data_IF_249487284396
#
_entry.id   IF_249487284396
#
_cell.length_a   1.000
_cell.length_b   1.000
_cell.length_c   1.000
_cell.angle_alpha   90.00
_cell.angle_beta   90.00
_cell.angle_gamma   90.00
#
_symmetry.space_group_name_H-M   'P 1'
#
loop_
_entity.id
_entity.type
_entity.pdbx_description
1 polymer ?
#
# COMPACT_ATOMS: atom_id res chain seq x y z
N UNK A 1 4.43 -24.54 -0.84
CA UNK A 1 3.48 -24.25 0.36
C UNK A 1 3.49 -22.87 0.39
N UNK A 2 2.60 -22.35 0.86
CA UNK A 2 2.16 -20.74 1.03
C UNK A 2 2.81 -21.03 3.18
N UNK A 3 3.45 -19.80 3.05
CA UNK A 3 3.72 -19.61 4.66
C UNK A 3 2.81 -19.62 5.33
N UNK A 4 0.91 -19.16 5.34
CA UNK A 4 0.36 -19.12 5.95
C UNK A 4 0.04 -20.83 6.11
N UNK A 5 -0.06 -21.70 5.39
CA UNK A 5 -0.21 -23.53 5.62
C UNK A 5 1.08 -23.81 6.58
N UNK A 6 2.45 -23.77 6.28
CA UNK A 6 3.36 -23.85 7.25
C UNK A 6 3.08 -23.47 8.73
N UNK A 7 2.34 -22.42 8.83
CA UNK A 7 2.46 -22.01 10.06
C UNK A 7 1.37 -22.61 10.57
N UNK A 8 0.16 -23.31 10.43
CA UNK A 8 -0.84 -24.19 10.61
C UNK A 8 -0.53 -25.13 10.89
N UNK A 9 0.53 -26.15 9.69
CA UNK A 9 1.10 -27.45 10.17
C UNK A 9 2.43 -26.95 11.97
N UNK A 10 3.10 -25.86 12.02
CA UNK A 10 3.71 -25.65 13.24
C UNK A 10 2.94 -25.72 14.30
N UNK A 11 1.61 -25.30 13.99
CA UNK A 11 0.29 -24.76 15.52
C UNK A 11 0.16 -26.24 15.55
N UNK A 12 -0.84 -26.99 14.68
CA UNK A 12 -1.11 -28.29 14.88
C UNK A 12 -0.01 -29.49 15.39
N UNK A 13 1.53 -29.52 14.76
CA UNK A 13 2.60 -30.06 15.30
C UNK A 13 2.61 -30.12 16.96
N UNK A 14 2.58 -28.30 17.25
CA UNK A 14 2.77 -28.11 18.56
C UNK A 14 2.02 -28.38 19.55
N UNK A 15 0.38 -28.34 19.37
CA UNK A 15 -0.66 -28.98 20.02
C UNK A 15 -0.81 -30.39 20.08
N UNK A 16 -0.54 -31.15 18.80
CA UNK A 16 -0.55 -32.99 19.06
C UNK A 16 0.23 -33.38 20.22
N UNK A 17 1.65 -32.88 19.78
CA UNK A 17 2.93 -33.41 20.52
C UNK A 17 2.95 -32.86 21.74
N UNK A 18 2.87 -31.78 22.54
CA UNK A 18 3.00 -30.56 23.14
C UNK A 18 4.69 -30.43 23.59
N UNK A 19 5.06 -29.90 22.58
CA UNK A 19 6.19 -29.27 22.30
C UNK A 19 6.29 -27.98 22.08
N UNK A 20 7.90 -27.32 22.27
CA UNK A 20 7.72 -25.87 21.90
C UNK A 20 7.65 -25.72 20.49
N UNK A 21 7.19 -24.30 20.89
CA UNK A 21 7.36 -23.47 19.42
C UNK A 21 8.65 -24.05 18.47
N UNK A 22 10.17 -23.72 19.38
CA UNK A 22 11.42 -23.87 19.24
C UNK A 22 11.41 -25.21 18.26
N UNK A 23 11.34 -26.53 19.45
CA UNK A 23 11.55 -27.76 18.67
C UNK A 23 10.56 -27.85 17.72
N UNK A 24 9.31 -27.60 17.37
CA UNK A 24 8.66 -27.92 16.16
C UNK A 24 9.22 -26.84 15.02
N UNK A 25 9.81 -25.84 15.20
CA UNK A 25 10.46 -24.70 14.34
C UNK A 25 11.47 -25.47 13.92
N UNK A 26 12.99 -25.77 14.38
CA UNK A 26 13.46 -27.11 14.19
C UNK A 26 13.32 -28.17 13.30
N UNK A 27 12.49 -29.03 13.98
CA UNK A 27 11.96 -30.34 12.95
C UNK A 27 11.20 -30.13 11.33
N UNK A 28 10.65 -28.82 11.37
CA UNK A 28 9.62 -28.53 10.22
C UNK A 28 10.68 -27.14 9.32
N UNK A 29 11.88 -27.39 9.87
CA UNK A 29 12.75 -26.36 9.40
C UNK A 29 12.52 -24.90 8.84
N UNK A 30 11.14 -24.31 9.71
CA UNK A 30 10.28 -23.19 9.74
C UNK A 30 11.06 -22.26 10.61
N UNK A 31 11.37 -20.64 9.94
CA UNK A 31 12.09 -20.34 10.55
C UNK A 31 11.44 -19.40 11.66
N UNK A 32 11.37 -19.29 12.89
CA UNK A 32 10.81 -18.49 14.03
C UNK A 32 10.46 -17.29 14.25
N UNK A 33 11.04 -16.36 13.23
CA UNK A 33 10.60 -14.78 12.99
C UNK A 33 8.86 -14.91 11.75
N UNK A 34 9.33 -15.97 11.13
CA UNK A 34 7.94 -16.20 10.33
C UNK A 34 6.91 -17.27 10.69
N UNK A 35 7.09 -17.60 11.49
CA UNK A 35 6.06 -18.06 12.72
C UNK A 35 5.23 -17.27 13.49
N UNK A 36 6.40 -16.08 14.25
CA UNK A 36 5.78 -14.95 14.97
C UNK A 36 5.28 -13.88 14.16
N UNK A 37 5.58 -13.89 12.81
CA UNK A 37 4.91 -13.01 12.06
C UNK A 37 3.60 -12.69 11.89
N UNK A 38 2.83 -11.57 13.23
CA UNK A 38 1.73 -11.36 12.77
C UNK A 38 1.69 -9.79 12.03
N UNK A 39 0.49 -10.12 10.81
CA UNK A 39 0.11 -8.90 9.76
C UNK A 39 -0.32 -7.60 11.39
N UNK A 40 0.19 -6.37 10.97
CA UNK A 40 -0.46 -5.12 11.74
C UNK A 40 -1.61 -5.15 11.18
N UNK A 41 -2.84 -4.82 11.00
CA UNK A 41 -3.67 -4.35 10.57
C UNK A 41 -3.21 -2.75 10.01
N UNK A 42 -3.30 -2.33 8.74
CA UNK A 42 -3.12 -1.23 8.59
C UNK A 42 -3.81 -0.15 8.79
N UNK A 43 -3.65 1.00 9.68
CA UNK A 43 -4.13 2.02 9.82
C UNK A 43 -4.42 2.61 8.66
N UNK A 44 -3.87 2.40 7.44
CA UNK A 44 -4.33 2.78 5.95
C UNK A 44 -5.60 3.40 5.58
N UNK A 45 -6.54 2.58 5.93
CA UNK A 45 -8.05 2.66 5.69
C UNK A 45 -8.31 4.67 6.02
N UNK A 46 -8.10 4.48 7.28
CA UNK A 46 -8.78 5.55 7.78
C UNK A 46 -8.03 6.64 7.53
N UNK A 47 -6.51 6.73 7.57
CA UNK A 47 -5.49 7.66 6.91
C UNK A 47 -5.88 8.19 5.20
N UNK A 48 -6.60 6.99 4.59
CA UNK A 48 -6.73 7.14 3.38
C UNK A 48 -8.18 7.49 3.11
N UNK A 49 -8.80 7.34 3.62
CA UNK A 49 -10.64 8.52 3.50
C UNK A 49 -10.41 9.64 3.64
N UNK A 50 -8.95 10.28 5.20
CA UNK A 50 -8.85 10.98 5.35
C UNK A 50 -8.25 12.34 4.69
N UNK A 51 -6.96 11.58 4.05
CA UNK A 51 -6.35 12.18 2.63
C UNK A 51 -7.50 12.72 1.45
N UNK A 52 -8.48 11.64 1.23
CA UNK A 52 -9.17 12.18 0.02
C UNK A 52 -10.21 13.16 0.72
N UNK A 53 -10.45 13.08 1.91
CA UNK A 53 -12.01 14.18 2.52
C UNK A 53 -10.75 15.66 2.13
N UNK A 54 -9.73 15.66 2.79
CA UNK A 54 -8.54 16.97 2.54
C UNK A 54 -8.50 17.55 1.40
N UNK A 55 -8.00 16.30 0.53
CA UNK A 55 -7.49 16.59 -0.81
C UNK A 55 -8.96 17.47 -1.54
N UNK A 56 -10.10 16.99 -1.98
CA UNK A 56 -11.66 17.27 -2.06
C UNK A 56 -11.90 18.21 -1.66
N UNK A 57 -11.89 19.02 -0.42
CA UNK A 57 -12.39 20.14 0.18
C UNK A 57 -10.92 20.98 -0.38
N UNK A 58 -9.63 21.07 -0.46
CA UNK A 58 -8.41 21.78 -1.03
C UNK A 58 -8.06 21.52 -1.79
N UNK A 59 -8.77 21.38 -3.35
CA UNK A 59 -7.77 20.79 -4.85
C UNK A 59 -6.57 21.24 -4.92
N UNK A 60 -6.92 22.70 -4.57
CA UNK A 60 -5.05 23.38 -5.05
C UNK A 60 -3.75 22.50 -3.97
N UNK A 61 -4.37 21.92 -2.74
CA UNK A 61 -2.85 21.12 -2.11
C UNK A 61 -2.57 20.22 -2.62
N UNK A 62 -0.81 20.15 -2.88
CA UNK A 62 0.06 19.56 -2.77
C UNK A 62 0.46 18.40 -1.68
N UNK A 63 0.60 17.48 -1.86
CA UNK A 63 1.15 16.06 -1.00
C UNK A 63 1.65 17.21 0.38
N UNK A 64 2.75 17.95 0.27
CA UNK A 64 3.54 18.43 1.71
C UNK A 64 2.36 18.96 2.24
N UNK A 65 1.27 20.04 1.68
CA UNK A 65 0.58 20.49 2.44
C UNK A 65 -0.44 19.90 3.41
N UNK A 66 -1.39 18.71 2.51
CA UNK A 66 -2.27 17.57 3.17
C UNK A 66 -1.27 16.70 4.07
N UNK A 67 0.00 16.41 4.06
CA UNK A 67 0.90 15.84 4.95
C UNK A 67 0.82 16.22 6.44
N UNK A 68 0.61 18.05 6.14
CA UNK A 68 1.23 19.20 7.57
C UNK A 68 -0.25 19.22 8.23
N UNK A 69 -1.18 19.42 7.11
CA UNK A 69 -2.80 18.94 7.87
C UNK A 69 -3.20 17.64 8.44
N UNK A 70 -2.64 16.80 7.95
CA UNK A 70 -3.01 15.26 8.11
C UNK A 70 -2.63 15.10 9.64
N UNK A 71 -1.00 15.86 9.88
CA UNK A 71 -0.82 15.91 11.19
C UNK A 71 -1.30 16.42 12.39
N UNK A 72 -1.71 17.24 11.69
CA UNK A 72 -2.71 18.38 12.83
C UNK A 72 -3.75 18.05 13.16
N UNK A 73 -4.31 16.80 13.05
CA UNK A 73 -5.39 15.55 12.97
C UNK A 73 -5.15 14.73 13.72
N UNK A 74 -3.73 15.11 14.13
CA UNK A 74 -3.12 13.48 15.03
C UNK A 74 -2.70 12.18 14.21
N UNK A 75 -2.82 12.00 12.56
CA UNK A 75 -2.44 11.29 11.67
C UNK A 75 -0.54 11.24 11.91
N UNK A 76 0.14 10.53 12.73
CA UNK A 76 1.28 10.60 12.63
C UNK A 76 2.38 9.63 11.41
N UNK A 77 1.76 10.41 10.42
CA UNK A 77 2.02 9.44 9.08
C UNK A 77 3.18 10.13 8.34
N UNK A 78 4.59 9.33 8.06
CA UNK A 78 5.67 9.88 7.50
C UNK A 78 5.09 10.53 5.76
N UNK A 79 5.83 10.98 5.66
CA UNK A 79 5.97 12.08 4.51
C UNK A 79 5.72 11.10 3.44
N UNK A 80 6.45 10.22 3.10
CA UNK A 80 6.32 9.27 2.14
C UNK A 80 5.52 8.49 2.12
N UNK A 81 4.37 7.73 3.32
CA UNK A 81 3.52 7.14 3.08
C UNK A 81 2.17 8.46 2.33
N UNK A 82 1.99 9.56 2.93
CA UNK A 82 1.44 10.38 2.55
C UNK A 82 1.15 10.75 1.14
N UNK A 83 2.62 10.34 0.31
CA UNK A 83 3.00 10.61 -1.24
C UNK A 83 2.14 9.26 -1.83
N UNK A 84 2.93 8.55 -1.49
CA UNK A 84 2.17 7.37 -1.99
C UNK A 84 1.11 7.05 -2.19
N UNK A 85 0.16 7.19 -0.88
CA UNK A 85 -1.46 7.63 -0.96
C UNK A 85 -1.83 8.69 -2.09
N UNK A 86 -1.29 9.86 -2.02
CA UNK A 86 -1.72 11.16 -3.16
C UNK A 86 -1.28 10.35 -4.32
N UNK A 87 -0.48 9.83 -4.60
CA UNK A 87 -0.12 8.73 -6.15
C UNK A 87 -1.17 8.06 -6.19
N UNK A 88 -1.36 6.65 -5.82
CA UNK A 88 -2.28 5.89 -5.50
C UNK A 88 -3.84 6.49 -6.11
N UNK A 89 -3.97 7.34 -4.97
CA UNK A 89 -5.69 7.96 -5.07
C UNK A 89 -5.53 8.91 -6.55
N UNK A 90 -4.37 9.20 -7.00
CA UNK A 90 -4.54 9.81 -8.39
C UNK A 90 -4.87 11.78 -7.95
N UNK A 91 -4.67 12.15 -6.82
CA UNK A 91 -4.99 13.20 -6.16
C UNK A 91 -4.02 14.69 -6.88
N UNK A 92 -2.89 14.22 -7.58
CA UNK A 92 -2.13 15.08 -8.44
C UNK A 92 -3.01 15.81 -9.57
N UNK A 93 -3.04 17.35 -8.90
CA UNK A 93 -2.97 18.41 -9.85
C UNK A 93 -2.26 18.49 -11.20
N UNK A 94 -2.74 17.52 -11.92
CA UNK A 94 -1.96 18.08 -13.51
C UNK A 94 -2.16 19.36 -14.32
N UNK A 95 -1.27 20.17 -13.96
CA UNK A 95 -1.12 21.48 -14.71
C UNK A 95 -2.10 21.31 -15.75
N UNK A 96 -2.77 22.43 -16.15
CA UNK A 96 -3.36 22.15 -17.74
C UNK A 96 -2.02 22.32 -18.78
N UNK A 97 -1.44 21.59 -19.86
CA UNK A 97 -0.81 21.59 -21.17
C UNK A 97 -0.57 23.40 -21.37
N UNK A 98 0.81 23.61 -21.01
CA UNK A 98 1.01 25.00 -21.70
C UNK A 98 -0.07 25.29 -22.59
N UNK A 99 -0.35 26.81 -23.00
CA UNK A 99 -0.90 27.45 -23.76
C UNK A 99 -0.28 27.22 -24.98
N UNK A 100 -0.36 26.61 -26.31
CA UNK A 100 0.50 26.37 -27.11
C UNK A 100 0.62 24.66 -27.50
N UNK A 101 0.77 23.78 -27.21
CA UNK A 101 0.64 22.61 -27.25
C UNK A 101 -0.75 21.74 -27.85
N UNK A 102 -0.86 21.94 -28.76
CA UNK A 102 -1.89 20.97 -29.21
C UNK A 102 -1.12 20.36 -30.54
N UNK A 103 -1.28 19.21 -29.24
CA UNK A 103 -0.59 17.53 -29.49
C UNK A 103 -1.30 17.60 -31.21
N UNK A 104 -0.98 16.91 -32.45
CA UNK A 104 -1.74 17.19 -33.68
C UNK A 104 -2.34 15.33 -33.02
N UNK A 105 -3.44 15.00 -33.38
CA UNK A 105 -3.77 13.56 -33.23
C UNK A 105 -3.05 13.04 -34.44
N UNK A 106 -2.38 11.76 -33.87
CA UNK A 106 -2.09 10.97 -35.53
C UNK A 106 -3.50 10.17 -35.93
N UNK A 107 -3.28 10.05 -36.88
CA UNK A 107 -4.09 9.89 -37.72
C UNK A 107 -3.62 8.59 -38.11
N UNK A 108 -4.63 7.73 -38.43
CA UNK A 108 -4.97 6.48 -38.57
C UNK A 108 -3.38 6.11 -39.74
N UNK A 109 -2.88 5.07 -38.82
CA UNK A 109 -2.49 3.64 -40.15
C UNK A 109 -3.13 2.46 -40.01
N UNK A 110 -3.88 2.62 -41.08
CA UNK A 110 -4.79 1.29 -41.24
C UNK A 110 -3.76 0.05 -41.38
N UNK A 111 -3.94 -0.89 -40.88
CA UNK A 111 -3.03 -2.02 -41.24
C UNK A 111 -3.32 -2.39 -42.74
N UNK A 112 -1.80 -2.87 -43.50
CA UNK A 112 -2.35 -3.38 -44.38
C UNK A 112 -3.03 -4.86 -45.07
N UNK A 113 -4.14 -4.71 -45.64
CA UNK A 113 -4.70 -5.99 -46.19
C UNK A 113 -3.75 -6.70 -47.48
N UNK A 114 -3.06 -7.64 -47.76
CA UNK A 114 -2.38 -8.15 -48.88
C UNK A 114 -1.28 -9.03 -48.85
#
# INVERSE_FOLDING_TARGET
MRPAVRREVVGHLQVAYDISERRVCQATGFGRSSQRYRKRSDPQVTLRMRLKELAAARVRYGYRRLHILSRREGCEVNHKRTYRIYRDEGLSIRPPPPHGCLRHPVSGRSPPQG
#
